data_IF_289805004061
#
_entry.id   IF_289805004061
#
_cell.length_a   1.000
_cell.length_b   1.000
_cell.length_c   1.000
_cell.angle_alpha   90.00
_cell.angle_beta   90.00
_cell.angle_gamma   90.00
#
_symmetry.space_group_name_H-M   'P 1'
#
loop_
_entity.id
_entity.type
_entity.pdbx_description
1 polymer ?
#
# COMPACT_ATOMS: atom_id res chain seq x y z
N UNK A 1 27.72 17.72 -18.94
CA UNK A 1 26.51 17.17 -18.40
C UNK A 1 26.55 15.23 -18.97
N UNK A 2 26.95 15.48 -20.68
CA UNK A 2 26.78 14.41 -21.28
C UNK A 2 27.80 13.32 -21.49
N UNK A 3 28.80 13.47 -21.00
CA UNK A 3 30.08 12.85 -21.13
C UNK A 3 30.55 11.87 -20.41
N UNK A 4 29.77 11.21 -19.39
CA UNK A 4 29.36 10.13 -18.76
C UNK A 4 28.49 8.89 -19.38
N UNK A 5 28.02 9.04 -20.64
CA UNK A 5 26.57 8.52 -21.47
C UNK A 5 27.63 7.40 -22.44
N UNK A 6 28.97 7.12 -22.56
CA UNK A 6 29.72 6.19 -22.96
C UNK A 6 30.08 4.82 -22.07
N UNK A 7 28.98 3.93 -22.60
CA UNK A 7 29.34 2.86 -21.83
C UNK A 7 30.45 2.46 -21.59
N UNK A 8 31.89 1.73 -22.70
CA UNK A 8 32.72 1.56 -22.13
C UNK A 8 33.85 2.79 -21.12
N UNK A 9 33.74 4.22 -21.13
CA UNK A 9 34.09 4.70 -20.16
C UNK A 9 33.79 4.36 -18.89
N UNK A 10 32.41 4.56 -18.25
CA UNK A 10 31.58 3.75 -17.66
C UNK A 10 31.75 2.59 -16.96
N UNK A 11 31.96 1.38 -17.69
CA UNK A 11 32.66 0.69 -17.81
C UNK A 11 34.09 0.30 -16.89
N UNK A 12 34.89 1.32 -17.63
CA UNK A 12 36.55 1.34 -16.99
C UNK A 12 36.40 1.80 -15.50
N UNK A 13 35.31 3.26 -15.44
CA UNK A 13 35.50 4.26 -14.30
C UNK A 13 34.55 3.50 -12.81
N UNK A 14 33.72 2.78 -13.08
CA UNK A 14 33.09 1.96 -12.29
C UNK A 14 33.15 0.66 -12.06
N UNK A 15 34.16 -0.23 -12.62
CA UNK A 15 34.69 -1.51 -12.53
C UNK A 15 33.70 -2.40 -12.48
N UNK A 16 33.93 -3.83 -13.18
CA UNK A 16 33.47 -4.90 -13.69
C UNK A 16 32.09 -5.02 -13.11
N UNK A 17 32.58 -5.31 -11.89
CA UNK A 17 31.51 -5.95 -10.89
C UNK A 17 30.09 -5.26 -10.79
N UNK A 18 30.48 -3.66 -10.71
CA UNK A 18 29.00 -2.82 -10.31
C UNK A 18 28.14 -2.47 -11.76
N UNK A 19 29.02 -2.46 -13.01
CA UNK A 19 28.71 -2.65 -13.94
C UNK A 19 27.34 -3.70 -14.68
N UNK A 20 28.32 -4.93 -13.84
CA UNK A 20 27.20 -6.13 -13.80
C UNK A 20 25.93 -5.90 -13.22
N UNK A 21 26.54 -5.12 -11.80
CA UNK A 21 25.05 -5.18 -11.08
C UNK A 21 24.06 -4.03 -11.26
N UNK A 22 25.02 -2.85 -12.40
CA UNK A 22 24.00 -1.86 -12.69
C UNK A 22 22.93 -2.30 -14.20
N UNK A 23 23.47 -2.89 -14.94
CA UNK A 23 23.15 -4.18 -15.70
C UNK A 23 21.69 -4.96 -15.50
N UNK A 24 22.06 -5.69 -14.32
CA UNK A 24 20.94 -6.52 -13.94
C UNK A 24 19.93 -5.47 -13.23
N UNK A 25 20.54 -4.21 -12.55
CA UNK A 25 19.29 -3.67 -11.85
C UNK A 25 18.78 -2.84 -13.25
N UNK A 26 18.97 -2.45 -13.99
CA UNK A 26 18.36 -1.90 -14.90
C UNK A 26 17.71 -2.90 -16.02
N UNK A 27 17.67 -4.14 -16.22
CA UNK A 27 17.13 -5.15 -16.18
C UNK A 27 15.91 -5.53 -15.48
N UNK A 28 16.14 -5.53 -14.16
CA UNK A 28 14.99 -5.66 -12.98
C UNK A 28 14.27 -4.38 -12.85
N UNK A 29 14.49 -3.14 -13.65
CA UNK A 29 13.77 -1.91 -13.31
C UNK A 29 12.70 -2.21 -14.85
N UNK A 30 13.14 -2.22 -15.69
CA UNK A 30 12.62 -2.34 -17.36
C UNK A 30 11.62 -3.56 -17.02
N UNK A 31 11.85 -5.04 -16.26
CA UNK A 31 11.15 -5.82 -16.37
C UNK A 31 10.10 -5.33 -15.61
N UNK A 32 10.27 -4.70 -14.09
CA UNK A 32 9.20 -4.39 -13.20
C UNK A 32 8.39 -3.52 -13.78
N UNK A 33 8.99 -1.85 -14.21
CA UNK A 33 8.26 -1.00 -14.72
C UNK A 33 7.88 -1.03 -16.05
N UNK A 34 8.45 -1.75 -17.18
CA UNK A 34 7.83 -1.93 -18.26
C UNK A 34 6.75 -2.04 -18.67
N UNK A 35 5.61 -3.04 -18.10
CA UNK A 35 4.40 -3.10 -17.87
C UNK A 35 3.42 -1.84 -17.71
N UNK A 36 4.17 -1.27 -16.17
CA UNK A 36 3.48 -0.17 -15.80
C UNK A 36 3.33 1.23 -17.33
N UNK A 37 4.70 1.36 -17.51
CA UNK A 37 5.36 2.36 -18.49
C UNK A 37 4.15 2.04 -19.94
N UNK A 38 4.19 0.78 -19.89
CA UNK A 38 2.45 0.38 -21.15
C UNK A 38 1.60 0.74 -20.86
N UNK A 39 1.48 0.41 -19.83
CA UNK A 39 -0.41 0.83 -19.43
C UNK A 39 -0.79 2.15 -19.16
N UNK A 40 0.80 3.22 -19.03
CA UNK A 40 0.74 4.20 -18.69
C UNK A 40 0.38 4.81 -20.65
N UNK A 41 1.15 4.35 -21.62
CA UNK A 41 1.26 4.82 -22.71
C UNK A 41 -0.22 4.51 -23.77
N UNK A 42 -0.72 3.10 -23.12
CA UNK A 42 -1.90 2.63 -23.37
C UNK A 42 -2.96 4.01 -22.91
N UNK A 43 -2.95 4.31 -21.90
CA UNK A 43 -4.09 5.55 -21.29
C UNK A 43 -4.00 6.62 -21.86
N UNK A 44 -3.11 6.81 -23.11
CA UNK A 44 -3.43 8.07 -24.29
C UNK A 44 -3.31 7.05 -25.69
N UNK A 45 -3.66 6.14 -25.90
CA UNK A 45 -3.89 5.60 -27.18
C UNK A 45 -5.37 5.78 -27.46
N UNK A 46 -5.56 6.90 -28.49
CA UNK A 46 -6.99 6.77 -29.02
C UNK A 46 -7.20 5.39 -29.97
N UNK A 47 -6.29 5.33 -30.92
CA UNK A 47 -6.08 3.91 -31.34
C UNK A 47 -5.21 2.66 -30.99
N UNK A 48 -5.31 1.67 -30.95
CA UNK A 48 -4.25 0.41 -30.80
C UNK A 48 -5.05 -0.75 -30.72
N UNK A 49 -4.09 -1.56 -32.16
CA UNK A 49 -3.97 -2.78 -32.51
C UNK A 49 -2.87 -3.49 -32.63
N UNK A 50 -3.00 -4.83 -31.93
CA UNK A 50 -2.30 -5.44 -31.53
C UNK A 50 -1.57 -6.40 -32.86
N UNK A 51 -0.41 -6.51 -32.98
CA UNK A 51 0.61 -6.88 -32.63
C UNK A 51 1.85 -4.97 -32.31
N UNK A 52 1.04 -4.06 -32.61
CA UNK A 52 1.93 -2.91 -32.66
C UNK A 52 2.55 -2.84 -31.36
N UNK A 53 3.85 -2.23 -31.12
CA UNK A 53 4.33 -1.84 -29.86
C UNK A 53 3.82 -0.22 -29.60
N UNK A 54 3.79 0.36 -30.51
CA UNK A 54 3.41 1.81 -30.26
C UNK A 54 2.21 2.26 -30.79
N UNK A 55 1.11 3.47 -29.84
CA UNK A 55 -0.23 3.49 -30.74
C UNK A 55 -0.23 4.05 -32.10
N UNK A 56 -0.98 4.01 -32.71
CA UNK A 56 -1.04 4.18 -34.25
C UNK A 56 -2.01 5.75 -34.25
N UNK A 57 -2.55 6.28 -32.77
CA UNK A 57 -3.03 7.80 -32.96
C UNK A 57 -3.06 7.79 -31.32
N UNK A 58 -2.55 8.83 -30.88
CA UNK A 58 -2.45 9.54 -29.96
C UNK A 58 -3.42 10.67 -29.48
N UNK A 59 -3.85 10.45 -28.49
CA UNK A 59 -4.88 11.24 -27.98
C UNK A 59 -5.80 11.15 -26.63
N UNK A 60 -6.69 11.57 -26.39
CA UNK A 60 -7.37 11.60 -24.83
C UNK A 60 -9.41 11.60 -25.36
N UNK A 61 -9.18 10.55 -25.92
CA UNK A 61 -10.54 10.16 -26.52
C UNK A 61 -11.24 9.65 -24.99
N UNK A 62 -10.27 8.43 -25.00
CA UNK A 62 -11.14 7.50 -23.86
C UNK A 62 -11.22 8.16 -22.16
N UNK A 63 -10.20 9.20 -21.81
CA UNK A 63 -10.32 10.12 -21.24
C UNK A 63 -11.86 10.57 -20.64
N UNK A 64 -12.08 11.77 -22.06
CA UNK A 64 -13.31 12.05 -22.39
C UNK A 64 -14.72 11.42 -21.89
N UNK A 65 -14.73 10.11 -23.02
CA UNK A 65 -15.60 9.17 -22.00
C UNK A 65 -15.63 9.25 -21.11
N UNK A 66 -14.61 8.12 -20.06
CA UNK A 66 -15.11 8.41 -19.52
C UNK A 66 -15.40 9.53 -18.21
N UNK A 67 -15.40 10.72 -18.24
CA UNK A 67 -15.74 11.92 -17.44
C UNK A 67 -16.93 12.23 -18.20
N UNK A 68 -17.23 11.57 -19.01
CA UNK A 68 -18.44 11.75 -19.72
C UNK A 68 -19.80 11.05 -19.28
N UNK A 69 -19.19 9.77 -18.64
CA UNK A 69 -20.13 9.17 -18.44
C UNK A 69 -20.23 9.03 -16.57
N UNK A 70 -21.42 9.96 -16.65
CA UNK A 70 -22.06 10.01 -14.68
C UNK A 70 -21.74 8.78 -14.11
N UNK A 71 -22.15 7.51 -14.64
CA UNK A 71 -21.91 5.79 -13.97
C UNK A 71 -20.45 5.86 -13.18
N UNK A 72 -19.57 6.16 -14.61
CA UNK A 72 -18.24 5.91 -14.20
C UNK A 72 -17.74 7.26 -13.14
N UNK A 73 -17.96 8.25 -13.10
CA UNK A 73 -17.63 9.13 -12.71
C UNK A 73 -17.87 9.09 -11.07
N UNK A 74 -19.18 8.87 -11.23
CA UNK A 74 -19.68 8.02 -9.40
C UNK A 74 -19.00 7.19 -8.80
N UNK A 75 -19.07 5.63 -9.96
CA UNK A 75 -18.02 5.19 -9.02
C UNK A 75 -16.36 5.50 -8.89
N UNK A 76 -15.82 5.90 -9.71
CA UNK A 76 -14.61 6.71 -8.96
C UNK A 76 -14.69 7.13 -8.04
N UNK A 77 -15.81 8.24 -7.67
CA UNK A 77 -16.15 8.93 -6.70
C UNK A 77 -16.06 8.60 -5.68
N UNK A 78 -17.00 7.23 -5.27
CA UNK A 78 -17.82 6.07 -4.36
C UNK A 78 -15.63 5.03 -4.25
N UNK A 79 -15.17 4.89 -4.92
CA UNK A 79 -14.14 4.24 -4.49
C UNK A 79 -13.21 5.37 -4.06
N UNK A 80 -13.10 6.51 -4.06
CA UNK A 80 -12.13 7.54 -3.16
C UNK A 80 -12.98 7.29 -1.70
N UNK A 81 -14.13 7.79 -2.22
CA UNK A 81 -15.15 7.41 -0.55
C UNK A 81 -14.65 6.45 0.32
N UNK A 82 -15.17 5.61 -0.25
CA UNK A 82 -14.75 4.12 0.44
C UNK A 82 -13.29 3.88 0.68
N UNK A 83 -12.31 4.13 0.11
CA UNK A 83 -10.77 4.07 0.51
C UNK A 83 -10.43 4.88 1.65
N UNK A 84 -10.90 6.48 1.63
CA UNK A 84 -11.08 7.31 2.30
C UNK A 84 -11.34 6.89 3.88
N UNK A 85 -13.03 6.36 3.61
CA UNK A 85 -13.32 5.79 4.96
C UNK A 85 -12.44 4.64 5.86
N UNK A 86 -11.82 3.93 4.88
CA UNK A 86 -11.88 2.28 5.24
C UNK A 86 -10.44 2.93 5.84
N UNK A 87 -9.37 3.57 5.57
CA UNK A 87 -8.11 4.06 5.82
C UNK A 87 -8.35 5.04 6.64
N UNK A 88 -9.23 5.93 7.52
CA UNK A 88 -9.37 6.35 8.52
C UNK A 88 -9.85 5.67 9.67
N UNK A 89 -11.03 4.66 9.52
CA UNK A 89 -11.35 3.98 10.19
C UNK A 89 -10.33 2.58 10.92
N UNK A 90 -9.73 2.49 9.68
CA UNK A 90 -8.43 1.30 9.90
C UNK A 90 -7.25 1.93 11.00
N UNK A 91 -6.40 3.06 10.64
CA UNK A 91 -6.09 4.22 11.33
C UNK A 91 -6.13 4.10 12.56
N UNK A 92 -7.74 4.26 13.12
CA UNK A 92 -7.73 4.40 14.52
C UNK A 92 -7.96 3.26 14.99
N UNK A 93 -8.30 2.15 14.52
CA UNK A 93 -8.26 0.89 15.48
C UNK A 93 -6.76 0.36 15.36
N UNK A 94 -5.81 0.08 14.06
CA UNK A 94 -4.73 -0.28 13.93
C UNK A 94 -4.12 0.00 14.66
N UNK A 95 -3.45 1.58 14.82
CA UNK A 95 -2.46 1.96 15.02
C UNK A 95 -1.86 2.27 16.58
N UNK A 96 -3.36 2.58 17.41
CA UNK A 96 -3.40 2.37 19.17
C UNK A 96 -2.88 0.50 19.29
N UNK A 97 -3.84 -0.87 18.44
CA UNK A 97 -3.27 -2.26 18.60
C UNK A 97 -2.10 -2.09 18.27
N UNK A 98 -1.49 -1.28 17.47
CA UNK A 98 0.32 -1.64 17.28
C UNK A 98 0.77 -1.16 17.94
N UNK A 99 0.56 -0.32 18.20
CA UNK A 99 1.72 0.67 19.41
C UNK A 99 1.25 -0.38 20.54
N UNK A 100 0.40 -1.13 21.26
CA UNK A 100 0.19 -1.71 21.86
C UNK A 100 1.18 -2.87 21.60
N UNK A 101 0.61 -3.64 20.76
CA UNK A 101 1.61 -4.63 20.55
C UNK A 101 3.21 -4.61 20.13
N UNK A 102 3.30 -3.21 20.24
CA UNK A 102 5.11 -2.63 19.77
C UNK A 102 5.62 -2.44 21.61
N UNK A 103 4.89 -2.31 22.50
CA UNK A 103 5.17 -1.45 23.92
C UNK A 103 4.98 -2.13 24.83
N UNK A 104 3.69 -2.97 25.01
CA UNK A 104 3.29 -3.64 25.95
C UNK A 104 4.15 -5.32 25.81
N UNK A 105 4.48 -5.61 27.30
CA UNK A 105 4.63 -7.13 27.39
C UNK A 105 3.35 -8.06 27.74
N UNK A 106 2.71 -8.77 27.40
CA UNK A 106 1.16 -9.01 28.04
C UNK A 106 1.60 -10.95 27.01
N UNK A 107 0.71 -12.03 28.35
CA UNK A 107 0.26 -12.97 27.39
C UNK A 107 -0.48 -12.82 26.22
N UNK A 108 -0.37 -13.90 25.23
CA UNK A 108 -0.85 -14.41 24.09
C UNK A 108 -0.13 -13.27 22.89
N UNK A 109 0.48 -12.18 23.25
CA UNK A 109 1.08 -11.21 22.49
C UNK A 109 1.52 -12.23 20.61
N UNK A 110 2.15 -12.96 20.93
CA UNK A 110 2.68 -13.51 19.93
C UNK A 110 1.75 -14.31 18.72
N UNK A 111 0.96 -14.74 19.50
CA UNK A 111 -0.74 -15.51 18.89
C UNK A 111 -1.43 -14.55 18.57
N UNK A 112 -1.31 -13.05 18.81
CA UNK A 112 -2.04 -12.10 18.20
C UNK A 112 -1.72 -11.66 17.00
N UNK A 113 -0.20 -11.54 17.09
CA UNK A 113 0.54 -10.83 16.29
C UNK A 113 0.51 -12.06 15.22
N UNK A 114 0.47 -13.01 15.04
CA UNK A 114 0.39 -14.60 14.18
C UNK A 114 -1.00 -14.48 13.88
N UNK A 115 -2.26 -14.40 14.49
CA UNK A 115 -3.56 -14.16 14.01
C UNK A 115 -3.43 -13.43 13.10
N UNK A 116 -3.02 -11.65 12.80
CA UNK A 116 -3.28 -10.85 11.37
C UNK A 116 -2.68 -11.79 10.62
N UNK A 117 -1.55 -12.92 10.66
CA UNK A 117 -0.65 -13.04 9.13
C UNK A 117 -1.91 -14.10 8.62
N UNK A 118 -2.62 -15.11 9.61
CA UNK A 118 -3.50 -16.26 9.52
C UNK A 118 -4.62 -15.75 8.37
N UNK A 119 -5.07 -14.12 8.20
CA UNK A 119 -5.98 -14.02 7.36
C UNK A 119 -5.17 -13.90 6.34
N UNK A 120 -4.19 -13.98 5.65
CA UNK A 120 -3.35 -13.98 4.47
C UNK A 120 -2.86 -15.28 3.95
N UNK A 121 -2.63 -16.47 5.16
CA UNK A 121 -2.16 -17.55 4.79
C UNK A 121 -3.49 -18.55 3.92
N UNK A 122 -4.46 -18.36 4.15
CA UNK A 122 -5.77 -19.17 3.74
C UNK A 122 -6.44 -18.72 2.81
N UNK A 123 -6.47 -19.66 1.93
CA UNK A 123 -7.58 -19.52 0.68
C UNK A 123 -8.68 -18.69 1.13
N UNK A 124 -8.38 -17.31 0.19
CA UNK A 124 -9.59 -15.86 0.21
C UNK A 124 -10.77 -16.83 0.03
N UNK A 125 -10.87 -17.67 -1.29
CA UNK A 125 -12.59 -18.19 -1.44
C UNK A 125 -13.11 -18.62 -0.54
N UNK A 126 -12.60 -19.60 0.34
CA UNK A 126 -12.90 -19.85 2.21
C UNK A 126 -13.66 -18.62 2.59
N UNK A 127 -12.36 -17.74 3.37
CA UNK A 127 -12.67 -16.49 3.98
C UNK A 127 -14.14 -15.89 3.76
N UNK A 128 -13.48 -15.74 2.29
CA UNK A 128 -15.17 -14.37 1.57
C UNK A 128 -16.50 -15.26 1.86
N UNK A 129 -16.41 -16.56 1.46
CA UNK A 129 -17.30 -17.45 1.10
C UNK A 129 -18.29 -17.34 3.08
N UNK A 130 -17.40 -17.56 4.00
CA UNK A 130 -17.69 -17.11 5.55
C UNK A 130 -17.99 -15.91 5.59
N UNK A 131 -17.20 -15.03 5.28
CA UNK A 131 -18.02 -13.69 5.62
C UNK A 131 -18.99 -13.50 4.97
N UNK A 132 -18.97 -13.71 3.89
CA UNK A 132 -20.58 -13.27 3.46
C UNK A 132 -21.91 -14.15 3.96
N UNK A 133 -21.58 -15.36 4.24
CA UNK A 133 -23.16 -15.61 5.48
C UNK A 133 -22.96 -14.89 6.07
N UNK A 134 -22.00 -14.35 7.31
CA UNK A 134 -22.06 -13.46 8.38
C UNK A 134 -22.76 -12.26 7.50
N UNK A 135 -21.97 -11.57 6.77
CA UNK A 135 -22.53 -9.80 6.22
C UNK A 135 -24.20 -10.52 5.81
N UNK A 136 -24.73 -11.89 5.33
CA UNK A 136 -26.22 -11.71 5.54
C UNK A 136 -26.67 -11.69 5.99
N UNK A 137 -26.46 -12.72 7.23
CA UNK A 137 -26.95 -12.41 8.61
C UNK A 137 -27.14 -11.81 9.62
N UNK A 138 -26.45 -10.46 9.41
CA UNK A 138 -26.25 -9.42 9.93
C UNK A 138 -26.88 -7.93 8.96
N UNK A 139 -27.08 -8.36 7.84
CA UNK A 139 -27.45 -7.29 6.86
C UNK A 139 -26.63 -6.81 6.57
N UNK A 140 -25.63 -6.58 6.27
CA UNK A 140 -23.92 -6.11 5.93
C UNK A 140 -23.78 -5.72 4.62
N UNK A 141 -24.63 -7.05 4.03
CA UNK A 141 -24.78 -7.14 2.33
C UNK A 141 -25.74 -5.31 1.17
N UNK A 142 -24.61 -5.18 0.61
CA UNK A 142 -24.76 -4.14 0.18
C UNK A 142 -24.39 -2.84 0.79
N UNK A 143 -25.04 -2.61 1.90
CA UNK A 143 -24.55 -1.39 2.59
C UNK A 143 -22.81 -0.97 2.83
N UNK A 144 -22.96 0.37 2.52
CA UNK A 144 -21.24 1.29 2.39
C UNK A 144 -20.49 0.26 3.65
N UNK A 145 -21.09 0.30 5.08
CA UNK A 145 -20.70 -0.02 6.45
C UNK A 145 -19.86 -1.77 5.71
N UNK A 146 -20.50 -2.43 5.10
CA UNK A 146 -19.74 -3.89 4.64
C UNK A 146 -18.58 -4.26 3.92
N UNK A 147 -19.07 -3.10 3.08
CA UNK A 147 -17.70 -2.70 2.29
C UNK A 147 -16.62 -2.20 2.59
N UNK A 148 -16.29 -1.51 3.92
CA UNK A 148 -15.62 -0.98 4.68
C UNK A 148 -14.84 -1.91 5.32
N UNK A 149 -15.77 -2.99 5.82
CA UNK A 149 -15.81 -3.71 6.77
C UNK A 149 -14.40 -4.89 6.44
N UNK A 150 -14.97 -5.30 5.33
CA UNK A 150 -14.29 -6.50 4.44
C UNK A 150 -12.74 -5.78 3.93
N UNK A 151 -12.68 -4.45 3.43
CA UNK A 151 -11.27 -3.76 3.38
C UNK A 151 -10.58 -3.51 4.63
N UNK A 152 -11.21 -3.06 6.00
CA UNK A 152 -10.83 -3.06 6.80
C UNK A 152 -10.10 -4.60 7.35
N UNK A 153 -10.72 -5.90 7.24
CA UNK A 153 -10.07 -7.19 7.25
C UNK A 153 -8.98 -7.59 6.48
N UNK A 154 -9.22 -7.11 5.06
CA UNK A 154 -8.15 -7.12 4.10
C UNK A 154 -6.58 -6.77 4.48
N UNK A 155 -7.15 -4.88 5.30
CA UNK A 155 -5.92 -4.61 4.86
C UNK A 155 -5.26 -4.81 6.47
N UNK A 156 -5.79 -4.97 7.26
CA UNK A 156 -5.41 -5.22 8.73
C UNK A 156 -3.72 -5.60 9.26
N UNK A 157 -3.73 -6.74 8.48
CA UNK A 157 -2.26 -7.06 8.36
C UNK A 157 -0.95 -6.53 8.13
N UNK A 158 -1.19 -5.15 7.17
CA UNK A 158 -0.46 -4.58 6.97
C UNK A 158 -0.37 -3.71 7.79
N UNK A 159 -1.65 -2.62 8.73
CA UNK A 159 -2.23 -2.03 9.14
C UNK A 159 -1.59 -2.11 10.92
N UNK A 160 -1.30 -3.39 11.03
CA UNK A 160 -1.00 -3.58 12.41
C UNK A 160 0.87 -3.97 12.47
N UNK A 161 1.17 -4.43 11.59
CA UNK A 161 2.27 -4.94 11.44
C UNK A 161 3.61 -4.21 10.74
N UNK A 162 3.00 -3.16 9.59
CA UNK A 162 3.93 -1.92 9.56
C UNK A 162 4.29 -0.99 10.71
N UNK A 163 3.29 -0.52 11.25
CA UNK A 163 3.19 0.48 12.47
C UNK A 163 3.65 -0.53 13.79
N UNK A 164 3.33 -1.29 13.85
CA UNK A 164 3.93 -2.33 15.48
C UNK A 164 5.48 -2.40 15.06
N UNK A 165 5.90 -2.70 13.62
CA UNK A 165 7.74 -2.61 13.77
C UNK A 165 8.19 -1.38 13.56
N UNK A 166 7.28 -0.07 12.86
CA UNK A 166 8.04 1.40 13.43
C UNK A 166 8.16 1.84 14.65
N UNK A 167 6.69 1.37 15.34
CA UNK A 167 7.25 1.70 16.72
C UNK A 167 8.31 1.20 17.85
N UNK A 168 8.56 0.01 17.16
CA UNK A 168 9.61 -1.05 17.47
C UNK A 168 10.83 -0.57 17.54
N UNK A 169 10.96 0.70 16.32
CA UNK A 169 12.28 1.04 15.73
C UNK A 169 12.56 2.70 17.10
N UNK A 170 11.82 3.00 17.27
CA UNK A 170 11.91 4.10 17.89
C UNK A 170 12.60 3.54 19.44
N UNK A 171 13.27 3.97 19.63
CA UNK A 171 13.98 3.79 21.27
C UNK A 171 13.19 4.62 22.49
N UNK A 172 12.77 3.59 23.46
CA UNK A 172 12.20 4.24 24.68
C UNK A 172 12.64 5.00 25.22
N UNK A 173 14.40 5.08 24.95
CA UNK A 173 14.70 6.55 26.05
C UNK A 173 14.49 7.36 25.46
N UNK A 174 14.28 7.91 24.40
CA UNK A 174 13.37 9.23 23.60
C UNK A 174 11.87 9.87 24.30
N UNK A 175 11.37 8.36 24.32
CA UNK A 175 10.14 8.63 25.02
C UNK A 175 10.10 8.58 26.46
N UNK A 176 11.25 8.29 27.34
CA UNK A 176 11.33 8.79 28.55
C UNK A 176 11.81 9.79 28.95
N UNK A 177 12.92 10.55 27.94
CA UNK A 177 13.27 11.52 28.15
C UNK A 177 11.79 13.16 28.04
N UNK A 178 11.24 12.37 26.87
CA UNK A 178 10.17 13.48 26.63
C UNK A 178 9.05 13.29 28.05
N UNK A 179 8.90 12.51 28.79
CA UNK A 179 8.88 12.79 29.77
C UNK A 179 8.96 13.10 31.07
N UNK A 180 10.42 13.06 31.72
CA UNK A 180 10.86 13.74 32.09
C UNK A 180 11.28 15.28 32.06
N UNK A 181 10.80 15.78 30.96
CA UNK A 181 10.75 17.05 30.52
C UNK A 181 8.92 17.81 30.67
N UNK A 182 8.53 16.71 31.42
CA UNK A 182 6.83 16.96 31.49
C UNK A 182 5.83 16.87 30.63
N UNK A 183 6.32 15.61 29.32
CA UNK A 183 5.27 15.68 28.24
C UNK A 183 4.28 14.41 28.59
N UNK A 184 3.06 14.38 28.75
CA UNK A 184 2.24 13.91 29.19
C UNK A 184 2.28 12.61 27.80
N UNK A 185 1.55 11.24 28.37
CA UNK A 185 1.44 10.22 27.49
C UNK A 185 0.88 10.56 25.80
N UNK A 186 -0.03 11.06 25.95
CA UNK A 186 -0.95 11.16 24.31
C UNK A 186 0.48 12.32 23.93
N UNK A 187 1.36 13.50 24.21
CA UNK A 187 1.92 14.26 23.78
C UNK A 187 3.30 13.47 23.49
N UNK A 188 3.77 12.76 24.29
CA UNK A 188 4.70 12.05 24.10
C UNK A 188 4.30 10.87 22.47
N UNK A 189 3.42 10.69 22.23
CA UNK A 189 2.48 9.43 21.39
C UNK A 189 2.42 10.28 20.17
N UNK A 190 2.06 11.57 20.23
CA UNK A 190 2.09 12.06 18.62
C UNK A 190 3.00 13.28 18.41
N UNK A 191 4.28 13.43 19.51
CA UNK A 191 5.57 14.73 18.89
C UNK A 191 6.60 13.42 18.95
N UNK A 192 6.50 12.14 19.68
CA UNK A 192 8.14 11.36 19.70
C UNK A 192 7.89 10.15 19.15
N UNK A 193 6.30 9.47 18.97
CA UNK A 193 6.71 7.77 18.98
C UNK A 193 5.72 8.11 17.47
N UNK A 194 5.03 8.88 16.84
CA UNK A 194 4.33 8.74 15.39
C UNK A 194 4.73 9.11 14.80
N UNK A 195 5.70 10.26 14.48
CA UNK A 195 6.39 10.77 13.75
C UNK A 195 7.58 9.79 13.45
#
# INVERSE_FOLDING_TARGET
>A
MFKYLNPKRFYFAVGRKRFIEFIIFAVFILFFYGPLLNMCMLAFADTYTVPAVFPQQWGIKWWKFIFGQQSLVSSIVQSFTVAAITTMCSMVLCIPAAYALARFKFPGRKIFMLSFLLTNAFPKLGIYTSIGILFYKYNLMGPLAGVVIIHMINSMMFMVWLPASAFRSVHRQQEEAARDVGAGPLRTFFSVTLP
#
